data_IF_847461503081
#
_entry.id   IF_847461503081
#
_cell.length_a   1.000
_cell.length_b   1.000
_cell.length_c   1.000
_cell.angle_alpha   90.00
_cell.angle_beta   90.00
_cell.angle_gamma   90.00
#
_symmetry.space_group_name_H-M   'P 1'
#
loop_
_entity.id
_entity.type
_entity.pdbx_description
1 polymer ?
#
# COMPACT_ATOMS: atom_id res chain seq x y z
N UNK A 1 -15.59 -6.07 8.85
CA UNK A 1 -17.16 -4.86 7.83
C UNK A 1 -16.48 -4.24 6.65
N UNK A 2 -17.24 -4.49 5.45
CA UNK A 2 -17.11 -4.19 4.18
C UNK A 2 -18.02 -2.99 3.63
N UNK A 3 -17.39 -1.59 3.56
CA UNK A 3 -17.71 -0.50 3.14
C UNK A 3 -18.37 -0.96 1.91
N UNK A 4 -19.54 -1.04 0.57
CA UNK A 4 -19.60 -1.60 -0.33
C UNK A 4 -19.69 -0.23 -1.34
N UNK A 5 -19.52 1.17 -0.96
CA UNK A 5 -19.28 2.64 -1.37
C UNK A 5 -18.16 2.51 -2.06
N UNK A 6 -17.11 2.16 -1.23
CA UNK A 6 -15.94 2.71 -1.75
C UNK A 6 -14.72 1.34 -1.83
N UNK A 7 -15.51 -0.06 -1.28
CA UNK A 7 -15.31 -1.29 -1.90
C UNK A 7 -14.04 -1.56 -0.66
N UNK A 8 -14.31 -1.00 0.93
CA UNK A 8 -12.89 -1.29 1.11
C UNK A 8 -13.73 -2.07 2.58
N UNK A 9 -12.93 -3.05 2.79
CA UNK A 9 -12.77 -3.91 4.03
C UNK A 9 -11.89 -3.65 5.14
N UNK A 10 -12.84 -3.56 6.36
CA UNK A 10 -12.15 -3.14 7.44
C UNK A 10 -12.07 -4.48 8.20
N UNK A 11 -11.02 -4.33 9.19
CA UNK A 11 -10.95 -5.17 10.42
C UNK A 11 -11.40 -4.00 11.45
N UNK A 12 -12.70 -5.12 11.98
CA UNK A 12 -13.18 -4.40 12.99
C UNK A 12 -13.33 -5.19 14.37
N UNK A 13 -13.87 -4.45 15.43
CA UNK A 13 -13.89 -5.21 16.75
C UNK A 13 -15.56 -4.80 17.14
N UNK A 14 -16.00 -3.89 16.15
CA UNK A 14 -17.31 -3.52 15.81
C UNK A 14 -18.29 -4.17 15.30
N UNK A 15 -19.30 -5.48 15.59
CA UNK A 15 -19.44 -6.51 15.69
C UNK A 15 -20.94 -6.66 15.64
N UNK A 16 -22.48 -6.67 14.74
CA UNK A 16 -22.98 -6.86 14.93
C UNK A 16 -23.58 -8.25 14.76
N UNK A 17 -24.80 -9.20 14.97
CA UNK A 17 -25.44 -10.36 14.40
C UNK A 17 -27.03 -10.69 14.15
N UNK A 18 -27.42 -11.30 13.36
CA UNK A 18 -28.69 -11.29 13.41
C UNK A 18 -29.33 -12.05 14.08
N UNK A 19 -30.71 -11.65 14.88
CA UNK A 19 -31.11 -12.42 15.90
C UNK A 19 -32.81 -12.33 15.38
N UNK A 20 -33.71 -12.94 15.30
CA UNK A 20 -34.72 -12.46 14.89
C UNK A 20 -35.12 -11.76 13.66
N UNK A 21 -34.35 -12.00 12.51
CA UNK A 21 -34.27 -11.35 11.10
C UNK A 21 -34.29 -9.88 11.76
N UNK A 22 -33.94 -9.47 13.00
CA UNK A 22 -32.79 -7.77 12.78
C UNK A 22 -31.58 -8.34 13.24
N UNK A 23 -31.06 -6.97 12.77
CA UNK A 23 -29.61 -7.06 13.10
C UNK A 23 -29.04 -6.45 14.41
N UNK A 24 -28.86 -6.60 15.39
CA UNK A 24 -27.93 -6.35 16.80
C UNK A 24 -26.82 -6.09 17.11
N UNK A 25 -26.45 -4.98 17.61
CA UNK A 25 -25.13 -4.79 17.95
C UNK A 25 -24.38 -6.01 19.37
N UNK A 26 -23.51 -6.72 18.85
CA UNK A 26 -22.95 -7.77 20.26
C UNK A 26 -22.30 -6.98 21.52
N UNK A 27 -22.40 -5.46 21.32
CA UNK A 27 -22.65 -4.99 22.86
C UNK A 27 -23.11 -4.10 22.81
N UNK A 28 -23.03 -3.27 24.09
CA UNK A 28 -23.92 -2.24 24.02
C UNK A 28 -23.33 -1.54 23.69
N UNK A 29 -24.67 -0.04 24.37
CA UNK A 29 -24.01 1.77 23.03
C UNK A 29 -22.58 2.14 23.65
N UNK A 30 -22.53 2.09 25.15
CA UNK A 30 -21.24 2.78 25.55
C UNK A 30 -20.20 1.89 25.01
N UNK A 31 -20.13 0.40 25.57
CA UNK A 31 -18.60 -0.36 24.71
C UNK A 31 -18.53 -0.50 23.16
N UNK A 32 -19.78 -0.20 22.47
CA UNK A 32 -19.68 0.29 20.61
C UNK A 32 -19.40 1.61 20.89
N UNK A 33 -19.40 2.51 21.67
CA UNK A 33 -19.15 3.86 21.58
C UNK A 33 -17.41 3.59 21.57
N UNK A 34 -17.11 3.32 22.46
CA UNK A 34 -15.66 3.24 22.88
C UNK A 34 -14.78 2.48 22.09
N UNK A 35 -15.76 1.34 21.05
CA UNK A 35 -14.40 0.51 19.95
C UNK A 35 -14.34 1.09 18.87
N UNK A 36 -15.71 1.93 18.56
CA UNK A 36 -15.38 3.42 17.61
C UNK A 36 -15.06 4.18 17.47
N UNK A 37 -14.33 4.67 19.04
CA UNK A 37 -13.70 6.28 18.85
C UNK A 37 -12.31 5.67 18.85
N UNK A 38 -11.72 4.32 19.30
CA UNK A 38 -10.69 3.85 19.30
C UNK A 38 -9.79 3.73 17.83
N UNK A 39 -11.10 3.10 17.19
CA UNK A 39 -10.80 2.50 15.68
C UNK A 39 -10.63 3.69 14.87
N UNK A 40 -11.26 4.86 14.78
CA UNK A 40 -11.56 5.70 13.96
C UNK A 40 -10.48 6.88 14.62
N UNK A 41 -9.95 6.90 15.85
CA UNK A 41 -8.11 7.53 16.58
C UNK A 41 -7.50 6.77 15.58
N UNK A 42 -7.18 4.99 15.21
CA UNK A 42 -6.13 4.57 14.66
C UNK A 42 -6.08 4.66 12.93
N UNK A 43 -7.43 4.69 12.77
CA UNK A 43 -7.34 5.31 11.23
C UNK A 43 -7.03 6.71 10.92
N UNK A 44 -7.67 7.53 11.99
CA UNK A 44 -6.71 9.38 11.71
C UNK A 44 -5.29 9.26 12.03
N UNK A 45 -4.68 8.13 12.51
CA UNK A 45 -3.48 8.34 12.66
C UNK A 45 -2.72 7.77 11.64
N UNK A 46 -3.43 7.02 10.94
CA UNK A 46 -2.46 6.22 9.92
C UNK A 46 -2.42 7.07 8.20
N UNK A 47 -4.26 7.93 8.41
CA UNK A 47 -4.17 9.10 7.65
C UNK A 47 -3.29 9.68 7.67
N UNK A 48 -3.17 10.55 8.69
CA UNK A 48 -2.04 11.40 9.19
C UNK A 48 -0.31 11.19 8.83
N UNK A 49 -0.27 10.19 9.20
CA UNK A 49 0.86 9.44 9.44
C UNK A 49 1.12 9.37 7.68
N UNK A 50 0.75 8.60 6.73
CA UNK A 50 0.65 8.61 5.42
C UNK A 50 1.00 10.27 4.74
N UNK A 51 -0.18 10.84 5.25
CA UNK A 51 0.00 12.07 4.55
C UNK A 51 1.29 13.07 5.22
N UNK A 52 2.20 13.04 6.21
CA UNK A 52 2.96 13.71 6.65
C UNK A 52 4.10 12.75 5.40
N UNK A 53 3.90 11.47 5.86
CA UNK A 53 5.25 11.19 4.78
C UNK A 53 5.23 11.18 3.29
N UNK A 54 3.78 11.30 2.98
CA UNK A 54 3.97 11.96 1.28
C UNK A 54 4.80 13.30 0.91
N UNK A 55 5.13 14.09 2.02
CA UNK A 55 5.87 15.10 1.81
C UNK A 55 7.26 14.97 2.60
N UNK A 56 8.00 13.95 2.70
CA UNK A 56 9.07 13.14 3.21
C UNK A 56 9.84 12.97 1.48
N UNK A 57 10.66 13.50 0.68
CA UNK A 57 11.06 13.11 -0.52
C UNK A 57 12.00 11.91 -0.18
N UNK A 58 12.57 12.07 0.72
CA UNK A 58 13.40 10.61 0.99
C UNK A 58 12.18 9.26 1.34
N UNK A 59 11.34 9.16 1.61
CA UNK A 59 10.47 8.12 1.27
C UNK A 59 9.87 7.42 -0.03
N UNK A 60 10.49 6.34 -0.17
CA UNK A 60 10.06 5.66 -1.30
C UNK A 60 8.53 4.58 -0.80
N UNK A 61 7.20 5.15 -1.89
CA UNK A 61 6.23 4.66 -1.71
C UNK A 61 5.65 2.77 -2.80
N UNK A 62 6.20 1.76 -2.26
CA UNK A 62 6.34 0.31 -2.68
C UNK A 62 4.83 0.05 -3.29
N UNK A 63 4.35 -0.19 -4.57
CA UNK A 63 3.48 -0.76 -5.09
C UNK A 63 3.82 -1.81 -5.91
N UNK A 64 3.19 -3.23 -5.52
CA UNK A 64 3.13 -4.41 -5.71
C UNK A 64 1.90 -5.10 -6.22
N UNK A 65 1.37 -6.06 -7.05
CA UNK A 65 0.52 -6.71 -7.14
C UNK A 65 0.95 -8.11 -7.75
N UNK A 66 -0.08 -9.01 -7.29
CA UNK A 66 0.27 -10.34 -7.93
C UNK A 66 -0.85 -11.05 -9.10
N UNK A 67 -1.32 -10.14 -9.53
CA UNK A 67 -2.41 -10.76 -10.41
C UNK A 67 -2.57 -9.47 -11.75
N UNK A 68 -2.43 -8.29 -12.12
CA UNK A 68 -2.97 -6.93 -12.79
C UNK A 68 -1.94 -5.73 -12.98
N UNK A 69 -2.01 -5.25 -14.24
CA UNK A 69 -1.29 -4.43 -14.07
C UNK A 69 -1.19 -2.91 -13.42
N UNK A 70 0.10 -2.92 -12.65
CA UNK A 70 0.51 -2.20 -11.87
C UNK A 70 0.89 -0.73 -12.01
N UNK A 71 1.35 -0.30 -12.89
CA UNK A 71 1.94 1.20 -13.73
C UNK A 71 0.80 1.93 -14.16
N UNK A 72 -0.56 1.59 -14.18
CA UNK A 72 -1.61 2.97 -14.52
C UNK A 72 -2.35 3.11 -13.25
N UNK A 73 -2.20 2.24 -11.90
CA UNK A 73 -2.64 2.72 -10.93
C UNK A 73 -1.89 3.26 -10.11
N UNK A 74 0.18 3.64 -10.36
CA UNK A 74 1.42 3.30 -9.64
C UNK A 74 1.54 4.86 -10.29
N UNK A 75 1.11 5.14 -11.78
CA UNK A 75 1.00 6.29 -12.32
C UNK A 75 -0.06 7.74 -11.74
N UNK A 76 -1.25 6.86 -11.92
CA UNK A 76 -2.85 7.76 -11.35
C UNK A 76 -2.61 8.18 -9.50
N UNK A 77 -1.37 7.58 -8.85
CA UNK A 77 -1.34 7.54 -7.20
C UNK A 77 0.25 8.80 -7.37
N UNK A 78 0.88 8.47 -8.20
CA UNK A 78 2.36 8.88 -8.28
C UNK A 78 1.75 10.86 -8.47
N UNK A 79 0.85 10.57 -9.44
CA UNK A 79 0.44 12.36 -9.79
C UNK A 79 -0.90 12.83 -9.03
N UNK A 80 -1.49 11.76 -7.72
CA UNK A 80 -2.11 12.53 -6.81
C UNK A 80 -1.14 12.83 -5.49
N UNK A 81 -0.25 11.96 -5.44
CA UNK A 81 0.64 11.84 -4.39
C UNK A 81 1.35 13.49 -4.43
N UNK A 82 1.75 13.71 -5.64
CA UNK A 82 2.54 15.08 -6.37
C UNK A 82 1.63 16.15 -5.46
N UNK A 83 0.30 16.51 -5.40
CA UNK A 83 -0.79 17.30 -5.07
C UNK A 83 -0.67 17.74 -3.51
N UNK A 84 0.42 16.25 -2.55
CA UNK A 84 0.08 16.58 -1.34
C UNK A 84 1.72 16.76 -1.04
N UNK A 85 2.71 16.13 -1.61
CA UNK A 85 4.16 16.36 -1.36
C UNK A 85 4.87 15.03 -2.88
N UNK A 86 5.86 15.26 -2.68
CA UNK A 86 6.38 14.13 -4.10
C UNK A 86 7.60 13.09 -3.89
N UNK A 87 7.03 12.53 -2.43
CA UNK A 87 7.40 11.62 -2.48
C UNK A 87 7.35 10.51 -3.46
N UNK A 88 8.46 9.31 -3.47
CA UNK A 88 8.60 8.41 -4.70
C UNK A 88 7.56 7.49 -4.73
N UNK A 89 7.24 6.91 -5.55
CA UNK A 89 6.22 5.71 -6.44
C UNK A 89 7.39 4.25 -7.11
N UNK A 90 8.03 3.27 -5.94
CA UNK A 90 8.14 2.57 -6.77
C UNK A 90 7.34 1.29 -7.30
N UNK A 91 6.98 1.50 -8.61
CA UNK A 91 6.12 0.06 -8.60
C UNK A 91 7.41 -1.16 -9.11
N UNK A 92 6.49 -2.32 -8.48
CA UNK A 92 7.22 -3.40 -8.66
C UNK A 92 6.25 -4.30 -9.56
N UNK A 93 7.25 -5.13 -10.66
CA UNK A 93 6.59 -6.19 -11.40
C UNK A 93 7.61 -7.40 -11.45
N UNK A 94 6.85 -8.47 -11.43
CA UNK A 94 7.41 -10.04 -11.65
C UNK A 94 8.07 -9.64 -12.88
N UNK A 95 9.69 -10.25 -13.35
CA UNK A 95 10.21 -10.77 -14.69
C UNK A 95 10.25 -12.14 -14.65
N UNK A 96 9.95 -12.90 -15.49
CA UNK A 96 11.11 -13.92 -16.79
C UNK A 96 12.40 -13.82 -17.23
N UNK A 97 12.35 -12.51 -17.18
CA UNK A 97 13.78 -12.41 -18.01
C UNK A 97 14.69 -11.65 -16.99
N UNK A 98 16.11 -12.85 -16.98
CA UNK A 98 16.74 -12.58 -15.66
C UNK A 98 17.66 -11.01 -16.13
N UNK A 99 17.88 -10.40 -16.92
CA UNK A 99 18.55 -9.57 -17.41
C UNK A 99 17.70 -8.36 -16.69
N UNK A 100 16.07 -8.09 -16.38
CA UNK A 100 15.40 -7.52 -16.14
C UNK A 100 15.64 -7.09 -14.22
N UNK A 101 15.68 -8.46 -13.70
CA UNK A 101 15.58 -8.48 -12.01
C UNK A 101 17.00 -7.84 -11.63
N UNK A 102 16.47 -6.91 -10.81
CA UNK A 102 17.11 -5.44 -9.91
C UNK A 102 17.63 -4.20 -10.83
N UNK A 103 16.86 -4.29 -12.13
CA UNK A 103 16.68 -3.08 -12.63
C UNK A 103 15.64 -2.30 -12.48
N UNK A 104 15.86 -0.88 -12.44
CA UNK A 104 14.77 0.41 -11.88
C UNK A 104 15.26 1.21 -13.10
N UNK A 105 13.41 1.56 -13.66
CA UNK A 105 13.59 2.37 -14.74
C UNK A 105 12.73 3.81 -14.06
N UNK A 106 13.29 5.03 -13.99
CA UNK A 106 12.84 6.32 -13.99
C UNK A 106 11.74 6.64 -15.28
N UNK A 107 10.21 6.51 -14.90
CA UNK A 107 9.34 6.80 -15.73
C UNK A 107 8.98 8.38 -15.68
N UNK A 108 9.13 9.22 -14.25
CA UNK A 108 8.77 10.81 -14.13
C UNK A 108 9.74 10.83 -13.43
N UNK A 109 9.96 11.94 -12.33
CA UNK A 109 10.48 12.62 -11.29
C UNK A 109 10.20 12.11 -10.00
N UNK A 110 8.98 11.33 -10.15
CA UNK A 110 8.64 10.44 -8.81
C UNK A 110 7.84 9.44 -8.88
N UNK A 111 8.29 8.62 -9.94
CA UNK A 111 7.53 7.34 -10.27
C UNK A 111 8.69 6.35 -10.94
N UNK A 112 9.33 5.32 -10.25
CA UNK A 112 10.32 3.99 -10.84
C UNK A 112 9.32 2.48 -11.12
N UNK A 113 9.80 2.19 -11.88
CA UNK A 113 9.32 0.96 -11.93
C UNK A 113 10.51 0.02 -11.99
N UNK A 114 10.24 -0.97 -10.88
CA UNK A 114 11.43 -2.01 -10.59
C UNK A 114 10.88 -3.54 -11.35
N UNK A 115 11.68 -4.36 -11.80
CA UNK A 115 11.73 -6.13 -11.45
C UNK A 115 12.38 -6.78 -10.49
N UNK A 116 11.59 -7.58 -10.46
CA UNK A 116 12.51 -8.76 -9.36
C UNK A 116 11.52 -9.95 -10.16
N UNK A 117 12.11 -11.50 -9.81
CA UNK A 117 12.16 -12.46 -10.67
C UNK A 117 11.10 -13.60 -9.85
N UNK A 118 10.70 -12.67 -8.89
CA UNK A 118 9.23 -13.47 -7.93
C UNK A 118 8.84 -12.97 -6.76
N UNK A 119 7.60 -12.46 -6.89
CA UNK A 119 7.32 -12.19 -4.69
C UNK A 119 7.24 -13.90 -4.22
N UNK A 120 7.14 -13.38 -3.29
CA UNK A 120 6.93 -14.17 -2.38
C UNK A 120 5.56 -15.22 -2.38
N UNK A 121 5.30 -16.48 -2.41
CA UNK A 121 4.21 -16.78 -2.33
C UNK A 121 3.32 -16.85 -1.01
N UNK A 122 1.97 -17.02 -0.74
CA UNK A 122 1.27 -16.72 0.26
C UNK A 122 2.20 -17.82 1.36
N UNK A 123 2.06 -19.09 1.12
CA UNK A 123 2.40 -20.13 1.67
C UNK A 123 4.03 -20.29 2.25
N UNK A 124 4.83 -19.68 1.12
CA UNK A 124 5.98 -19.08 1.86
C UNK A 124 6.44 -18.07 1.96
N UNK A 125 6.14 -17.23 3.20
CA UNK A 125 6.53 -15.55 2.99
C UNK A 125 7.80 -15.34 3.17
N UNK A 126 8.62 -16.54 3.53
CA UNK A 126 10.27 -16.54 3.45
C UNK A 126 10.90 -16.65 2.14
N UNK A 127 9.88 -16.99 1.17
CA UNK A 127 10.95 -17.46 -0.37
C UNK A 127 10.62 -15.67 -0.66
N UNK A 128 11.58 -14.76 -0.62
CA UNK A 128 11.59 -13.59 -1.32
C UNK A 128 12.81 -13.32 -1.89
N UNK A 129 12.54 -12.67 -3.43
CA UNK A 129 13.21 -12.14 -4.08
C UNK A 129 14.66 -11.75 -3.54
N UNK A 130 15.86 -12.33 -3.61
CA UNK A 130 16.88 -11.29 -3.38
C UNK A 130 17.31 -10.05 -3.97
N UNK A 131 16.50 -9.81 -5.14
CA UNK A 131 16.76 -8.28 -6.16
C UNK A 131 15.71 -7.77 -5.17
N UNK A 132 15.17 -7.67 -4.17
CA UNK A 132 14.23 -6.58 -3.54
C UNK A 132 15.77 -5.71 -2.83
N UNK A 133 16.58 -5.77 -2.02
CA UNK A 133 17.62 -4.90 -2.51
C UNK A 133 18.17 -4.02 -3.29
N UNK A 134 18.22 -4.53 -4.83
CA UNK A 134 18.68 -4.21 -5.53
C UNK A 134 18.04 -3.46 -6.17
N UNK A 135 16.72 -3.71 -6.40
CA UNK A 135 15.43 -2.19 -6.99
C UNK A 135 15.39 -1.14 -5.40
N UNK A 136 15.59 -1.55 -4.00
CA UNK A 136 15.81 -0.34 -3.11
C UNK A 136 17.03 0.77 -3.81
N UNK A 137 18.41 0.12 -3.70
CA UNK A 137 19.67 0.49 -3.68
C UNK A 137 18.98 1.80 -5.45
N UNK A 138 19.05 0.68 -6.41
CA UNK A 138 19.17 1.34 -7.56
C UNK A 138 18.06 2.41 -7.64
N UNK A 139 16.89 2.58 -6.97
CA UNK A 139 15.99 3.68 -6.72
C UNK A 139 16.46 4.62 -6.04
N UNK A 140 16.91 4.40 -5.44
CA UNK A 140 17.99 5.42 -4.00
C UNK A 140 19.01 6.20 -4.71
N UNK A 141 19.46 5.31 -5.52
CA UNK A 141 20.56 6.07 -6.73
C UNK A 141 20.15 7.40 -8.05
N UNK A 142 18.84 6.87 -8.39
CA UNK A 142 18.26 7.16 -9.43
C UNK A 142 17.19 9.01 -8.61
N UNK A 143 16.64 8.47 -7.82
CA UNK A 143 16.19 10.17 -6.54
C UNK A 143 17.95 10.99 -6.37
N UNK A 144 18.40 10.50 -5.98
CA UNK A 144 19.67 11.25 -5.60
C UNK A 144 20.71 12.27 -6.83
N UNK A 145 20.13 11.56 -7.92
CA UNK A 145 20.56 12.16 -9.63
C UNK A 145 19.67 13.04 -10.13
N UNK A 146 18.28 13.26 -9.14
CA UNK A 146 17.61 13.95 -9.86
C UNK A 146 17.22 15.75 -8.94
#
# INVERSE_FOLDING_TARGET
>A
MRDKHYNIDFHTEMFSEQKEGQWEWCYDETKNYEIYLKEKEKISYLVDKFKKSMQDFQKIFVMKQNERPTLGAAYELSQLMKKHGNASVLCVEETTVPQQCGKVYALTDNLYLGFVDHFAPYDKADHVSLFWNEIVENTLHLIDEN
#
